data_IF_906645001817
#
_entry.id   IF_906645001817
#
_cell.length_a   1.000
_cell.length_b   1.000
_cell.length_c   1.000
_cell.angle_alpha   90.00
_cell.angle_beta   90.00
_cell.angle_gamma   90.00
#
_symmetry.space_group_name_H-M   'P 1'
#
loop_
_entity.id
_entity.type
_entity.pdbx_description
1 polymer ?
#
# COMPACT_ATOMS: atom_id res chain seq x y z
N UNK A 1 5.33 5.04 -11.53
CA UNK A 1 4.46 4.14 -10.58
C UNK A 1 4.91 3.91 -9.44
N UNK A 2 4.74 3.66 -8.14
CA UNK A 2 5.62 3.32 -6.88
C UNK A 2 4.48 2.27 -6.44
N UNK A 3 5.81 0.83 -6.45
CA UNK A 3 4.95 0.00 -6.05
C UNK A 3 5.07 0.18 -4.68
N UNK A 4 4.31 -0.63 -3.64
CA UNK A 4 4.12 -1.23 -2.54
C UNK A 4 4.87 -2.39 -2.33
N UNK A 5 4.28 -3.25 -3.35
CA UNK A 5 4.23 -4.30 -3.15
C UNK A 5 4.99 -5.04 -4.25
N UNK A 6 5.92 -5.93 -4.33
CA UNK A 6 6.54 -6.38 -5.56
C UNK A 6 5.84 -8.24 -5.73
N UNK A 7 6.28 -8.32 -6.96
CA UNK A 7 5.44 -9.89 -6.82
C UNK A 7 6.11 -11.18 -6.02
N UNK A 8 7.35 -10.96 -5.40
CA UNK A 8 8.25 -11.51 -4.54
C UNK A 8 7.07 -11.30 -3.27
N UNK A 9 7.20 -10.33 -2.81
CA UNK A 9 6.15 -9.68 -1.63
C UNK A 9 4.77 -10.52 -0.99
N UNK A 10 4.27 -10.31 -2.64
CA UNK A 10 2.85 -10.40 -2.67
C UNK A 10 2.96 -12.51 -2.60
N UNK A 11 4.47 -12.66 -3.10
CA UNK A 11 4.26 -14.61 -2.81
C UNK A 11 4.54 -14.91 -1.83
N UNK A 12 4.70 -13.91 -0.55
CA UNK A 12 5.19 -14.41 0.73
C UNK A 12 3.39 -14.04 1.65
N UNK A 13 3.13 -12.97 0.77
CA UNK A 13 1.60 -12.63 1.22
C UNK A 13 0.62 -14.17 1.27
N UNK A 14 0.67 -14.30 0.04
CA UNK A 14 -0.33 -15.39 -0.30
C UNK A 14 -0.10 -16.41 -0.36
N UNK A 15 1.11 -17.28 0.85
CA UNK A 15 1.58 -17.92 1.43
C UNK A 15 1.39 -19.38 0.82
N UNK A 16 0.08 -19.93 1.42
CA UNK A 16 -0.20 -21.70 1.35
C UNK A 16 -0.96 -21.46 0.05
N UNK A 17 -1.57 -20.15 -0.34
CA UNK A 17 -3.12 -20.13 -1.54
C UNK A 17 -1.83 -20.45 -2.71
N UNK A 18 -0.95 -20.13 -2.86
CA UNK A 18 -0.02 -20.13 -4.33
C UNK A 18 0.74 -20.81 -4.26
N UNK A 19 0.95 -22.18 -5.27
CA UNK A 19 1.72 -23.00 -5.56
C UNK A 19 2.97 -22.12 -6.56
N UNK A 20 4.03 -21.97 -6.35
CA UNK A 20 4.99 -21.92 -7.04
C UNK A 20 5.78 -22.75 -7.85
N UNK A 21 5.15 -22.40 -9.45
CA UNK A 21 5.32 -22.94 -10.56
C UNK A 21 6.47 -23.95 -9.86
N UNK A 22 6.73 -25.05 -10.46
CA UNK A 22 7.73 -26.23 -10.37
C UNK A 22 9.19 -25.49 -11.15
N UNK A 23 8.84 -24.77 -12.04
CA UNK A 23 10.00 -23.54 -12.70
C UNK A 23 10.39 -23.28 -12.12
N UNK A 24 10.62 -22.62 -10.69
CA UNK A 24 11.19 -21.88 -9.83
C UNK A 24 12.24 -22.90 -9.69
N UNK A 25 13.13 -23.04 -9.79
CA UNK A 25 14.66 -23.98 -9.54
C UNK A 25 15.19 -23.55 -9.01
N UNK A 26 15.29 -22.32 -9.82
CA UNK A 26 16.84 -21.43 -9.84
C UNK A 26 16.60 -20.72 -8.54
N UNK A 27 18.09 -20.39 -7.73
CA UNK A 27 17.99 -19.76 -6.25
C UNK A 27 17.60 -17.99 -6.78
N UNK A 28 16.48 -17.37 -6.45
CA UNK A 28 16.00 -16.89 -6.22
C UNK A 28 15.31 -15.63 -5.38
N UNK A 29 15.53 -14.49 -4.79
CA UNK A 29 14.31 -13.82 -3.41
C UNK A 29 13.40 -14.41 -3.41
N UNK A 30 12.56 -14.50 -4.40
CA UNK A 30 10.94 -15.07 -4.53
C UNK A 30 11.19 -16.22 -4.18
N UNK A 31 11.98 -17.23 -4.11
CA UNK A 31 11.99 -18.82 -3.52
C UNK A 31 12.46 -18.41 -2.07
N UNK A 32 13.25 -17.94 -1.91
CA UNK A 32 14.30 -17.59 -0.57
C UNK A 32 12.60 -17.20 0.09
N UNK A 33 12.14 -16.14 -0.18
CA UNK A 33 10.98 -15.32 0.86
C UNK A 33 9.77 -16.29 0.64
N UNK A 34 9.61 -17.29 0.11
CA UNK A 34 8.51 -18.19 -0.28
C UNK A 34 8.70 -19.47 0.87
N UNK A 35 9.98 -20.14 0.81
CA UNK A 35 10.00 -21.01 1.38
C UNK A 35 10.73 -20.28 3.22
N UNK A 36 10.24 -19.30 3.47
CA UNK A 36 11.36 -18.86 4.46
C UNK A 36 12.55 -19.61 5.06
N UNK A 37 13.16 -20.00 3.17
CA UNK A 37 14.84 -20.24 3.75
C UNK A 37 16.10 -19.26 4.35
N UNK A 38 16.17 -19.57 5.49
CA UNK A 38 17.06 -18.81 6.61
C UNK A 38 18.82 -18.70 5.97
N UNK A 39 18.96 -19.82 4.83
CA UNK A 39 19.91 -20.79 4.22
C UNK A 39 20.44 -19.65 3.72
N UNK A 40 19.60 -19.16 3.07
CA UNK A 40 20.16 -18.05 1.96
C UNK A 40 20.45 -16.98 2.42
N UNK A 41 21.26 -15.92 1.61
CA UNK A 41 21.62 -14.61 2.14
C UNK A 41 20.56 -13.82 0.88
N UNK A 42 20.15 -12.67 1.68
CA UNK A 42 18.78 -12.48 0.57
C UNK A 42 19.82 -11.09 -0.05
N UNK A 43 20.77 -10.35 0.63
CA UNK A 43 20.91 -9.58 -0.06
C UNK A 43 22.26 -9.93 -0.59
N UNK A 44 22.26 -10.87 -1.20
CA UNK A 44 23.55 -11.32 -2.09
C UNK A 44 22.37 -11.39 -3.36
N UNK A 45 21.00 -12.25 -3.19
CA UNK A 45 20.03 -12.17 -4.30
C UNK A 45 19.43 -10.94 -5.12
N UNK A 46 19.76 -9.67 -3.82
CA UNK A 46 19.27 -8.37 -4.39
C UNK A 46 19.92 -7.82 -5.53
N UNK A 47 21.19 -8.08 -6.06
CA UNK A 47 21.75 -7.46 -7.10
C UNK A 47 21.59 -7.01 -8.08
N UNK A 48 22.32 -6.33 -8.25
CA UNK A 48 22.33 -5.41 -9.95
C UNK A 48 20.79 -4.58 -10.27
N UNK A 49 20.00 -5.22 -10.91
CA UNK A 49 18.78 -4.30 -11.63
C UNK A 49 17.56 -4.34 -10.85
N UNK A 50 17.72 -5.30 -9.64
CA UNK A 50 16.17 -5.62 -8.83
C UNK A 50 15.83 -4.09 -8.13
N UNK A 51 14.46 -3.80 -8.85
CA UNK A 51 14.34 -2.63 -7.57
C UNK A 51 14.17 -2.89 -6.34
N UNK A 52 15.24 -2.91 -5.46
CA UNK A 52 14.79 -2.96 -3.87
C UNK A 52 13.40 -2.33 -3.48
N UNK A 53 12.11 -3.04 -3.04
CA UNK A 53 11.31 -2.48 -2.70
C UNK A 53 11.51 -1.72 -1.58
N UNK A 54 12.41 -1.91 -0.57
CA UNK A 54 13.03 -0.63 0.39
C UNK A 54 12.96 0.52 -0.30
N UNK A 55 13.82 0.40 -1.01
CA UNK A 55 14.82 1.66 -1.89
C UNK A 55 13.24 2.43 -2.61
N UNK A 56 12.50 1.85 -3.08
CA UNK A 56 10.95 2.01 -4.07
C UNK A 56 10.19 2.68 -2.79
N UNK A 57 10.31 2.76 -2.17
CA UNK A 57 9.34 2.94 -0.98
C UNK A 57 9.62 4.52 -0.50
N UNK A 58 10.75 4.13 -0.42
CA UNK A 58 11.78 6.18 -0.16
C UNK A 58 11.86 6.55 -1.41
N UNK A 59 11.62 6.07 -2.72
CA UNK A 59 11.27 6.85 -3.95
C UNK A 59 10.14 7.65 -3.76
N UNK A 60 9.21 6.50 -3.29
CA UNK A 60 7.95 7.37 -3.61
C UNK A 60 7.57 8.20 -2.08
N UNK A 61 8.08 8.31 -0.69
CA UNK A 61 8.22 9.13 0.31
C UNK A 61 8.70 10.34 -0.97
N UNK A 62 9.86 10.39 -1.17
CA UNK A 62 10.63 11.62 -1.90
C UNK A 62 9.08 12.13 -2.56
N UNK A 63 8.59 11.82 -3.56
CA UNK A 63 7.43 12.70 -4.05
C UNK A 63 6.55 12.90 -2.90
N UNK A 64 5.78 11.92 -1.83
CA UNK A 64 4.65 13.05 -1.17
C UNK A 64 5.13 13.54 -0.20
N UNK A 65 6.67 13.82 0.23
CA UNK A 65 6.78 14.99 1.35
C UNK A 65 7.13 16.13 0.27
N UNK A 66 7.37 16.12 -1.17
CA UNK A 66 7.53 17.09 -2.11
C UNK A 66 5.77 17.52 -2.04
N UNK A 67 4.64 16.97 -2.22
CA UNK A 67 3.71 17.67 -2.37
C UNK A 67 3.11 17.91 -0.72
N UNK A 68 3.71 17.36 0.21
CA UNK A 68 3.15 18.40 0.96
C UNK A 68 3.83 19.80 1.31
N UNK A 69 4.97 19.74 1.05
CA UNK A 69 5.96 20.84 1.45
C UNK A 69 6.05 21.68 0.34
N UNK A 70 5.17 21.53 -1.14
CA UNK A 70 5.66 22.44 -2.19
C UNK A 70 3.84 22.62 -2.30
N UNK A 71 3.14 22.05 -2.12
CA UNK A 71 1.93 22.80 -2.63
C UNK A 71 1.21 23.40 -1.85
N UNK A 72 1.65 23.86 -0.29
CA UNK A 72 0.84 25.02 0.40
C UNK A 72 1.24 26.19 -0.57
N UNK A 73 2.18 26.08 -1.18
CA UNK A 73 3.17 27.63 -1.88
C UNK A 73 2.25 27.79 -3.52
N UNK A 74 1.78 26.85 -4.11
CA UNK A 74 1.09 26.50 -5.04
C UNK A 74 -0.16 27.72 -5.60
N UNK A 75 0.35 28.32 -6.33
CA UNK A 75 -0.74 29.26 -7.05
C UNK A 75 -1.67 29.30 -7.75
N UNK A 76 -1.07 28.18 -8.80
CA UNK A 76 -2.38 27.65 -9.79
C UNK A 76 -3.23 26.56 -9.03
N UNK A 77 -4.00 26.64 -7.88
CA UNK A 77 -4.53 25.74 -8.01
C UNK A 77 -6.11 26.52 -6.60
N UNK A 78 -6.77 26.25 -6.26
CA UNK A 78 -7.96 26.92 -5.60
C UNK A 78 -7.52 26.50 -4.37
N UNK A 79 -8.00 27.24 -2.89
CA UNK A 79 -7.61 26.69 -1.71
C UNK A 79 -8.20 25.44 -1.61
N UNK A 80 -9.31 24.58 -2.14
CA UNK A 80 -9.79 23.49 -1.67
C UNK A 80 -9.11 22.36 -2.19
N UNK A 81 -8.42 22.36 -3.91
CA UNK A 81 -7.77 22.04 -4.20
C UNK A 81 -6.26 21.60 -3.46
N UNK A 82 -6.01 22.94 -3.32
CA UNK A 82 -4.34 23.01 -2.27
C UNK A 82 -4.57 21.67 -1.25
N UNK A 83 -5.88 22.33 -0.50
CA UNK A 83 -5.92 21.19 1.09
C UNK A 83 -6.23 19.60 0.68
N UNK A 84 -6.58 19.41 -0.33
CA UNK A 84 -6.99 18.01 -0.54
C UNK A 84 -5.66 17.24 -1.16
N UNK A 85 -4.72 18.01 -2.46
CA UNK A 85 -3.30 17.65 -2.99
C UNK A 85 -2.86 17.07 -1.75
N UNK A 86 -2.49 17.81 -0.56
CA UNK A 86 -1.96 17.88 0.65
C UNK A 86 -2.37 16.57 1.60
N UNK A 87 -2.98 16.63 1.50
CA UNK A 87 -4.55 15.79 2.30
C UNK A 87 -3.85 14.40 1.60
N UNK A 88 -4.18 14.24 0.42
CA UNK A 88 -3.80 12.95 -0.36
C UNK A 88 -1.82 12.62 -0.17
N UNK A 89 -1.19 13.25 -0.29
CA UNK A 89 0.12 13.37 0.22
C UNK A 89 0.47 12.81 1.27
N UNK A 90 -0.55 13.29 1.90
CA UNK A 90 -0.44 12.73 3.27
C UNK A 90 -0.60 11.35 3.84
N UNK A 91 -1.95 10.88 3.46
CA UNK A 91 -2.26 9.34 3.37
C UNK A 91 -1.14 8.59 2.58
N UNK A 92 -0.91 8.84 1.32
CA UNK A 92 -0.22 7.76 0.71
C UNK A 92 1.17 7.67 1.28
N UNK A 93 2.04 9.24 2.11
CA UNK A 93 3.17 8.75 3.21
C UNK A 93 3.17 7.92 4.63
N UNK A 94 1.99 8.04 4.66
CA UNK A 94 1.53 7.23 6.31
C UNK A 94 1.30 5.24 5.41
N UNK A 95 0.78 5.55 4.19
CA UNK A 95 0.78 4.01 3.86
C UNK A 95 2.19 3.66 3.61
N UNK A 96 3.25 4.62 3.26
CA UNK A 96 4.62 4.01 2.62
C UNK A 96 5.14 3.59 4.03
N UNK A 97 4.99 4.41 5.04
CA UNK A 97 5.60 4.32 6.36
C UNK A 97 4.95 3.12 7.02
N UNK A 98 3.43 2.79 7.22
CA UNK A 98 2.90 1.54 7.40
C UNK A 98 3.36 0.30 6.43
N UNK A 99 3.84 0.35 5.31
CA UNK A 99 4.45 -0.55 4.84
C UNK A 99 6.10 -1.37 4.89
N UNK A 100 7.15 -0.10 5.25
CA UNK A 100 8.25 -0.12 5.59
C UNK A 100 7.85 -0.21 7.23
N UNK A 101 7.01 0.15 7.98
CA UNK A 101 7.48 -0.57 9.64
C UNK A 101 7.17 -2.08 9.46
N UNK A 102 5.93 -2.82 8.84
CA UNK A 102 5.23 -3.60 9.02
C UNK A 102 6.54 -4.91 8.14
N UNK A 103 7.21 -4.30 7.18
CA UNK A 103 8.55 -5.40 6.82
C UNK A 103 10.22 -5.55 6.87
N UNK A 104 9.99 -3.59 7.42
CA UNK A 104 11.74 -3.82 7.69
C UNK A 104 11.86 -3.47 9.67
N UNK A 105 10.69 -3.50 10.01
CA UNK A 105 10.54 -3.48 11.70
C UNK A 105 10.37 -4.49 12.73
N UNK A 106 10.39 -4.44 13.57
CA UNK A 106 9.32 -5.37 14.85
C UNK A 106 7.90 -5.10 14.69
N UNK A 107 7.23 -5.85 15.27
CA UNK A 107 5.92 -6.00 15.35
C UNK A 107 5.89 -4.54 16.26
N UNK A 108 4.94 -3.83 16.57
CA UNK A 108 4.48 -3.03 17.52
C UNK A 108 3.92 -3.59 18.82
N UNK A 109 4.63 -3.23 20.18
CA UNK A 109 4.21 -3.79 21.42
C UNK A 109 4.99 -3.01 22.39
N UNK A 110 4.72 -3.34 23.41
CA UNK A 110 5.27 -2.45 24.73
C UNK A 110 6.76 -2.84 24.91
N UNK A 111 6.90 -4.18 24.65
CA UNK A 111 8.37 -4.50 24.40
C UNK A 111 9.29 -4.24 23.22
N UNK A 112 8.32 -3.47 22.03
CA UNK A 112 9.65 -3.48 20.75
C UNK A 112 9.41 -1.64 20.36
N UNK A 113 8.01 -1.01 20.95
CA UNK A 113 7.79 0.27 20.70
C UNK A 113 8.80 1.21 20.49
N UNK A 114 9.80 1.19 21.63
CA UNK A 114 11.01 1.96 22.01
C UNK A 114 12.46 1.40 20.93
N UNK A 115 12.31 0.45 20.23
CA UNK A 115 13.49 -0.06 19.31
C UNK A 115 13.58 0.60 18.17
N UNK A 116 14.66 0.89 17.56
CA UNK A 116 14.74 1.39 16.56
C UNK A 116 13.88 0.78 15.60
N UNK A 117 13.63 1.53 14.34
CA UNK A 117 12.74 1.19 13.08
C UNK A 117 13.14 1.74 11.89
N UNK A 118 12.97 2.53 10.56
CA UNK A 118 13.31 2.85 9.53
C UNK A 118 13.65 3.80 9.47
N UNK A 119 14.69 4.53 8.87
CA UNK A 119 14.55 6.04 9.15
C UNK A 119 13.17 6.99 8.62
N UNK A 120 12.80 7.65 9.32
CA UNK A 120 11.53 9.02 9.14
C UNK A 120 12.57 9.89 8.44
N UNK A 121 11.80 10.34 7.11
CA UNK A 121 12.30 11.13 6.47
C UNK A 121 11.14 11.64 6.01
N UNK A 122 11.36 13.37 6.23
CA UNK A 122 10.01 14.16 6.02
C UNK A 122 10.26 15.17 5.06
N UNK A 123 10.87 15.66 4.70
CA UNK A 123 11.87 16.37 3.92
C UNK A 123 11.52 16.09 2.09
N UNK A 124 11.15 16.54 1.47
CA UNK A 124 12.16 16.27 -0.18
C UNK A 124 13.08 16.58 -0.34
N UNK A 125 14.42 17.32 0.71
CA UNK A 125 15.37 17.44 0.63
C UNK A 125 16.58 16.39 0.03
N UNK A 126 17.19 15.96 -0.71
CA UNK A 126 18.38 15.44 -0.44
C UNK A 126 19.50 15.39 0.57
N UNK A 127 19.41 16.41 0.85
CA UNK A 127 20.79 16.54 2.11
C UNK A 127 19.49 16.76 3.49
N UNK A 128 18.64 16.35 3.51
CA UNK A 128 18.13 16.55 4.65
C UNK A 128 17.89 15.00 5.35
N UNK A 129 18.61 15.05 7.03
CA UNK A 129 19.07 13.65 7.69
C UNK A 129 17.93 12.98 7.41
N UNK A 130 18.12 11.48 7.42
CA UNK A 130 17.48 10.33 7.66
C UNK A 130 17.63 9.28 8.48
N UNK A 131 17.39 10.15 9.94
CA UNK A 131 18.22 9.15 11.10
C UNK A 131 16.89 8.18 11.29
N UNK A 132 16.91 6.73 11.74
CA UNK A 132 16.54 5.41 12.34
C UNK A 132 15.92 6.38 13.38
N UNK A 133 14.48 6.16 14.03
CA UNK A 133 13.88 6.73 14.85
C UNK A 133 12.90 5.39 15.65
N UNK A 134 12.25 5.60 16.27
CA UNK A 134 11.81 4.45 17.37
C UNK A 134 10.40 4.14 16.29
N UNK A 135 9.97 3.08 16.62
CA UNK A 135 8.50 2.13 16.16
C UNK A 135 7.47 2.75 16.56
N UNK A 136 7.69 3.79 17.84
CA UNK A 136 6.76 4.28 18.45
C UNK A 136 6.47 5.68 16.96
N UNK A 137 7.96 6.46 17.23
CA UNK A 137 7.41 7.59 16.64
C UNK A 137 7.30 7.39 15.21
N UNK A 138 6.92 6.13 14.48
CA UNK A 138 6.75 5.71 12.97
C UNK A 138 5.27 5.91 13.42
N UNK A 139 4.67 5.10 14.08
CA UNK A 139 3.72 4.97 14.50
C UNK A 139 2.38 6.43 14.71
N UNK A 140 3.49 7.03 15.62
CA UNK A 140 2.91 8.19 16.20
C UNK A 140 2.63 9.82 14.44
N UNK A 141 3.90 9.38 13.96
CA UNK A 141 3.98 10.04 12.72
C UNK A 141 2.88 9.74 11.61
N UNK A 142 2.47 8.33 11.25
CA UNK A 142 1.42 8.16 10.97
C UNK A 142 0.06 8.56 11.05
N UNK A 143 -0.16 8.07 12.49
CA UNK A 143 -1.63 8.92 12.97
C UNK A 143 -1.36 10.07 13.04
N UNK A 144 -0.52 10.93 12.80
CA UNK A 144 -0.44 12.25 12.80
C UNK A 144 -1.17 13.25 11.50
N UNK A 145 -0.23 12.51 10.46
CA UNK A 145 -0.68 12.91 9.02
C UNK A 145 -2.09 11.99 8.56
N UNK A 146 -2.77 11.03 8.71
CA UNK A 146 -3.67 10.69 8.76
C UNK A 146 -4.67 11.47 9.36
N UNK A 147 -4.84 11.60 10.95
CA UNK A 147 -5.76 12.72 11.32
C UNK A 147 -6.08 14.26 10.81
N UNK A 148 -5.09 14.60 10.35
CA UNK A 148 -4.87 15.61 9.08
C UNK A 148 -5.26 15.72 8.16
N UNK A 149 -5.13 14.70 7.30
CA UNK A 149 -5.94 14.39 6.15
C UNK A 149 -7.31 14.39 5.98
N UNK A 150 -7.72 13.23 6.99
CA UNK A 150 -9.27 13.32 6.78
C UNK A 150 -10.06 14.11 7.10
N UNK A 151 -9.36 14.89 7.29
CA UNK A 151 -10.42 16.88 7.34
C UNK A 151 -10.52 17.23 5.94
N UNK A 152 -9.10 16.89 5.25
CA UNK A 152 -9.40 17.55 3.63
C UNK A 152 -9.65 16.47 3.10
N UNK A 153 -9.37 15.64 3.07
CA UNK A 153 -9.85 14.49 1.87
C UNK A 153 -11.25 14.99 0.99
N UNK A 154 -11.58 14.62 -0.04
CA UNK A 154 -12.37 14.52 -0.96
C UNK A 154 -13.43 13.16 0.03
N UNK A 155 -14.71 13.03 0.10
CA UNK A 155 -15.50 12.48 -0.60
C UNK A 155 -15.34 11.12 -1.19
N UNK A 156 -15.77 11.99 -2.77
CA UNK A 156 -15.20 10.92 -3.85
C UNK A 156 -14.24 12.15 -4.79
N UNK A 157 -12.89 11.12 -4.50
CA UNK A 157 -12.33 11.45 -5.37
C UNK A 157 -12.47 11.08 -7.39
N UNK A 158 -11.60 12.28 -8.09
CA UNK A 158 -12.37 12.56 -9.44
C UNK A 158 -11.17 10.86 -10.19
N UNK A 159 -10.82 10.01 -9.34
CA UNK A 159 -10.13 8.93 -9.80
C UNK A 159 -10.33 7.92 -8.30
N UNK A 160 -10.68 6.84 -9.35
CA UNK A 160 -10.05 5.60 -7.65
C UNK A 160 -8.31 5.31 -7.63
N UNK A 161 -7.81 6.29 -8.34
CA UNK A 161 -6.10 5.97 -8.11
C UNK A 161 -6.05 7.16 -6.97
N UNK A 162 -6.71 8.14 -6.40
CA UNK A 162 -6.68 9.01 -6.01
C UNK A 162 -7.15 9.27 -4.12
N UNK A 163 -6.58 8.68 -3.29
CA UNK A 163 -6.87 8.91 -1.75
C UNK A 163 -8.53 9.61 -1.52
N UNK A 164 -9.03 8.93 -1.37
CA UNK A 164 -10.60 9.86 -0.78
C UNK A 164 -10.39 9.52 0.63
N UNK A 165 -11.75 9.90 1.42
CA UNK A 165 -11.78 10.18 2.81
C UNK A 165 -12.28 8.43 3.33
N UNK A 166 -12.65 7.68 2.74
CA UNK A 166 -13.04 5.88 3.03
C UNK A 166 -11.45 5.62 2.88
N UNK A 167 -10.52 5.44 2.16
CA UNK A 167 -9.47 5.22 2.33
C UNK A 167 -8.80 6.11 3.70
N UNK A 168 -8.68 7.00 4.21
CA UNK A 168 -7.73 7.87 5.03
C UNK A 168 -8.29 7.14 6.41
N UNK A 169 -9.89 6.87 6.33
CA UNK A 169 -10.36 6.48 7.67
C UNK A 169 -10.15 4.79 7.77
N UNK A 170 -10.25 4.20 6.57
CA UNK A 170 -9.41 2.68 6.60
C UNK A 170 -8.14 2.82 6.98
N UNK A 171 -7.12 3.24 6.56
CA UNK A 171 -6.10 3.86 6.98
C UNK A 171 -5.79 3.78 8.36
N UNK A 172 -6.24 5.03 8.85
CA UNK A 172 -6.18 5.62 10.43
C UNK A 172 -7.01 3.90 11.10
N UNK A 173 -8.11 3.45 11.12
CA UNK A 173 -8.26 2.12 11.78
C UNK A 173 -7.31 0.79 11.35
N UNK A 174 -6.48 0.67 10.47
CA UNK A 174 -5.73 -0.44 10.47
C UNK A 174 -4.21 -0.09 11.30
N UNK A 175 -3.85 1.57 10.91
CA UNK A 175 -2.69 2.10 11.99
C UNK A 175 -2.99 1.38 13.72
N UNK A 176 -4.03 2.24 14.15
CA UNK A 176 -4.80 1.55 15.23
C UNK A 176 -4.70 0.24 15.92
N UNK A 177 -5.29 -0.29 15.11
CA UNK A 177 -5.07 -1.40 14.92
C UNK A 177 -3.84 -1.86 15.51
N UNK A 178 -2.80 -2.01 14.91
CA UNK A 178 -1.79 -2.26 15.08
C UNK A 178 -0.78 -1.91 15.83
N UNK A 179 -1.74 -1.03 17.06
CA UNK A 179 -0.78 -0.51 18.01
C UNK A 179 -1.76 -0.32 19.18
N UNK A 180 -2.90 -1.76 18.86
CA UNK A 180 -3.83 -2.12 19.91
C UNK A 180 -4.80 -1.14 20.68
N UNK A 181 -4.82 -0.03 19.96
CA UNK A 181 -5.94 1.02 20.43
C UNK A 181 -7.10 0.07 19.38
N UNK A 182 -8.08 -0.57 20.34
CA UNK A 182 -9.30 -1.09 19.52
C UNK A 182 -10.36 -0.17 19.37
N UNK A 183 -10.36 0.77 20.01
CA UNK A 183 -11.36 2.09 20.16
C UNK A 183 -11.24 2.67 19.08
N UNK A 184 -10.23 3.35 19.08
CA UNK A 184 -9.95 3.97 17.61
C UNK A 184 -10.27 2.98 16.47
N UNK A 185 -9.76 2.29 16.31
CA UNK A 185 -9.65 1.01 15.07
C UNK A 185 -11.17 1.11 15.04
N UNK A 186 -12.31 0.59 15.98
CA UNK A 186 -13.10 0.30 15.56
C UNK A 186 -14.43 2.09 15.12
N UNK A 187 -13.83 3.11 15.55
CA UNK A 187 -14.70 4.38 15.22
C UNK A 187 -14.44 4.53 13.81
N UNK A 188 -12.85 3.95 13.31
CA UNK A 188 -12.37 4.50 12.13
C UNK A 188 -12.70 3.49 11.35
N UNK A 189 -13.02 2.70 11.37
CA UNK A 189 -13.56 1.63 10.70
C UNK A 189 -15.00 1.54 10.61
N UNK A 190 -15.77 2.15 10.84
CA UNK A 190 -17.05 2.64 10.51
C UNK A 190 -17.27 3.64 10.14
N UNK A 191 -16.64 4.99 10.35
CA UNK A 191 -16.57 5.83 9.76
C UNK A 191 -15.75 5.57 8.17
N UNK A 192 -15.10 4.89 8.21
CA UNK A 192 -14.88 4.20 6.30
C UNK A 192 -15.94 4.05 5.63
N UNK A 193 -16.69 2.07 6.48
CA UNK A 193 -17.66 1.99 5.86
C UNK A 193 -19.51 2.93 5.68
N UNK A 194 -19.28 3.95 6.90
CA UNK A 194 -20.22 5.31 5.85
C UNK A 194 -19.99 5.68 4.85
N UNK A 195 -18.87 5.74 4.86
CA UNK A 195 -18.23 6.63 3.21
C UNK A 195 -18.65 5.57 2.04
N UNK A 196 -17.93 4.02 2.59
CA UNK A 196 -18.34 3.58 1.19
C UNK A 196 -18.32 2.20 1.91
N UNK A 197 -19.80 1.27 1.93
CA UNK A 197 -20.18 0.27 2.00
C UNK A 197 -20.22 -1.04 1.23
N UNK A 198 -20.09 -0.79 0.26
CA UNK A 198 -20.62 -1.25 -0.99
C UNK A 198 -19.53 -2.71 -1.55
N UNK A 199 -20.40 -3.77 -1.07
CA UNK A 199 -19.72 -5.13 -1.68
C UNK A 199 -19.99 -5.59 -3.41
N UNK A 200 -19.67 -6.77 -3.31
CA UNK A 200 -20.19 -7.27 -4.78
C UNK A 200 -21.15 -8.09 -4.23
N UNK A 201 -22.13 -8.38 -5.44
CA UNK A 201 -22.66 -9.39 -5.57
C UNK A 201 -22.35 -10.63 -6.01
N UNK A 202 -21.66 -11.38 -5.54
CA UNK A 202 -20.93 -12.57 -6.55
C UNK A 202 -21.98 -13.77 -7.22
N UNK A 203 -23.01 -13.88 -6.46
CA UNK A 203 -23.97 -14.38 -7.62
C UNK A 203 -24.58 -13.60 -8.49
N UNK A 204 -24.70 -12.70 -8.76
CA UNK A 204 -25.16 -11.99 -9.47
C UNK A 204 -23.98 -11.66 -11.07
N UNK A 205 -22.55 -11.62 -9.82
CA UNK A 205 -21.66 -11.64 -11.16
C UNK A 205 -21.54 -13.13 -11.93
N UNK A 206 -22.03 -14.19 -11.20
CA UNK A 206 -21.42 -15.27 -11.41
C UNK A 206 -22.51 -15.76 -12.63
N UNK A 207 -24.11 -15.47 -12.46
CA UNK A 207 -24.98 -15.45 -13.21
C UNK A 207 -24.94 -15.04 -14.54
N UNK A 208 -24.55 -13.56 -14.34
CA UNK A 208 -24.02 -13.02 -15.50
C UNK A 208 -23.74 -13.40 -16.34
N UNK A 209 -22.28 -13.92 -16.36
CA UNK A 209 -21.13 -14.54 -16.86
C UNK A 209 -20.82 -15.85 -16.84
N UNK A 210 -21.99 -16.90 -16.64
CA UNK A 210 -21.87 -18.41 -16.07
C UNK A 210 -21.31 -18.86 -17.28
N UNK A 211 -21.40 -18.66 -18.46
CA UNK A 211 -20.50 -19.42 -19.27
C UNK A 211 -19.15 -19.03 -19.30
N UNK A 212 -18.73 -18.24 -19.08
CA UNK A 212 -17.29 -17.92 -18.89
C UNK A 212 -16.82 -18.63 -17.94
N UNK A 213 -17.46 -18.70 -16.59
CA UNK A 213 -17.16 -19.08 -15.62
C UNK A 213 -16.93 -20.83 -15.38
N UNK A 214 -18.03 -21.56 -15.86
CA UNK A 214 -18.28 -22.74 -15.93
C UNK A 214 -17.29 -23.13 -17.41
N UNK A 215 -16.63 -22.82 -18.74
CA UNK A 215 -15.51 -23.37 -19.32
C UNK A 215 -14.12 -22.49 -18.84
N UNK A 216 -13.14 -24.17 -18.31
CA UNK A 216 -11.98 -23.80 -17.77
C UNK A 216 -10.95 -23.27 -18.45
N UNK A 217 -11.45 -23.21 -19.73
CA UNK A 217 -10.74 -22.78 -21.06
C UNK A 217 -10.53 -21.75 -21.55
N UNK A 218 -11.44 -20.64 -20.95
CA UNK A 218 -12.22 -19.37 -20.91
C UNK A 218 -11.87 -18.19 -19.99
N UNK A 219 -11.51 -19.19 -18.77
CA UNK A 219 -10.95 -18.97 -17.65
C UNK A 219 -9.66 -17.75 -17.73
N UNK A 220 -9.68 -16.62 -17.92
CA UNK A 220 -9.10 -15.80 -18.16
C UNK A 220 -9.13 -14.98 -17.12
N UNK A 221 -7.96 -14.42 -16.46
CA UNK A 221 -8.08 -14.09 -15.17
C UNK A 221 -9.15 -12.63 -15.22
N UNK A 222 -9.32 -12.75 -13.85
CA UNK A 222 -10.23 -11.22 -13.38
C UNK A 222 -11.78 -11.29 -13.36
N UNK A 223 -12.29 -10.94 -12.66
CA UNK A 223 -13.69 -10.40 -12.17
C UNK A 223 -13.88 -9.63 -13.84
N UNK A 224 -14.85 -9.64 -14.44
CA UNK A 224 -15.28 -8.93 -15.71
C UNK A 224 -15.92 -7.62 -15.43
N UNK A 225 -14.74 -6.38 -16.04
CA UNK A 225 -14.86 -5.10 -15.69
C UNK A 225 -13.46 -5.00 -15.24
N UNK A 226 -13.94 -3.43 -15.73
CA UNK A 226 -12.11 -2.27 -15.18
C UNK A 226 -11.82 -2.38 -14.11
N UNK A 227 -10.86 -2.62 -13.12
CA UNK A 227 -10.96 -3.01 -11.31
C UNK A 227 -11.02 -1.23 -11.39
N UNK A 228 -10.80 -0.59 -12.40
CA UNK A 228 -10.48 1.07 -11.78
C UNK A 228 -11.82 1.73 -11.67
N UNK A 229 -12.71 1.31 -12.58
CA UNK A 229 -14.12 1.57 -12.38
C UNK A 229 -15.53 1.03 -12.07
N UNK A 230 -15.20 -0.35 -12.08
CA UNK A 230 -16.33 -1.46 -11.87
C UNK A 230 -16.09 -2.08 -10.68
N UNK A 231 -14.81 -1.60 -9.38
CA UNK A 231 -14.52 -2.42 -8.46
C UNK A 231 -15.29 -1.83 -7.39
N UNK A 232 -16.25 -1.60 -6.77
CA UNK A 232 -17.24 -1.09 -5.92
C UNK A 232 -16.56 -1.15 -4.61
N UNK A 233 -15.54 -2.46 -4.63
CA UNK A 233 -14.99 -2.74 -3.33
C UNK A 233 -13.67 -1.93 -3.21
N UNK A 234 -13.21 -1.28 -4.09
CA UNK A 234 -12.08 -0.38 -3.73
C UNK A 234 -11.67 0.71 -3.72
N UNK A 235 -10.89 1.51 -2.29
CA UNK A 235 -10.57 2.54 -1.93
C UNK A 235 -10.00 2.90 -2.40
N UNK A 236 -8.70 2.54 -2.96
CA UNK A 236 -7.53 2.99 -4.19
C UNK A 236 -7.66 1.85 -4.93
N UNK A 237 -7.11 2.00 -6.27
CA UNK A 237 -6.11 1.10 -6.93
C UNK A 237 -5.06 1.90 -7.11
N UNK A 238 -4.23 0.74 -7.03
CA UNK A 238 -2.67 0.90 -7.42
C UNK A 238 -2.37 0.26 -8.58
N UNK A 239 -2.45 1.37 -9.38
CA UNK A 239 -1.46 0.54 -10.66
C UNK A 239 0.03 -0.10 -10.90
N UNK A 240 0.06 -1.18 -10.58
CA UNK A 240 1.73 -1.82 -10.83
C UNK A 240 1.99 -1.55 -11.97
N UNK A 241 2.96 -1.04 -12.68
CA UNK A 241 3.24 -1.94 -14.18
C UNK A 241 4.47 -2.58 -13.73
N UNK A 242 3.54 -3.83 -14.22
CA UNK A 242 4.26 -5.21 -14.13
C UNK A 242 4.64 -5.16 -15.99
N UNK A 243 6.02 -5.24 -15.89
CA UNK A 243 6.40 -5.52 -17.26
C UNK A 243 5.56 -7.08 -17.80
N UNK A 244 4.85 -6.74 -18.62
CA UNK A 244 4.29 -7.74 -19.25
C UNK A 244 5.26 -8.90 -20.22
N UNK A 245 6.12 -9.61 -19.55
CA UNK A 245 6.60 -10.46 -19.85
C UNK A 245 6.38 -10.97 -21.18
N UNK A 246 5.64 -10.51 -22.49
CA UNK A 246 5.76 -11.19 -23.32
C UNK A 246 6.55 -12.03 -23.66
N UNK A 247 6.25 -13.29 -22.98
CA UNK A 247 6.93 -14.90 -24.03
C UNK A 247 6.44 -16.07 -22.74
N UNK A 248 4.94 -16.29 -22.81
CA UNK A 248 4.46 -17.65 -23.34
C UNK A 248 3.76 -17.75 -24.42
N UNK A 249 4.64 -18.51 -25.43
CA UNK A 249 4.13 -18.90 -26.47
C UNK A 249 4.27 -20.49 -26.02
#
# INVERSE_FOLDING_TARGET
SYHFLDSDQLAVLAGDIFKLPSAVTSPSLTRANYYADESVNRIDLMTGNDKNPYFNAYEGLFAWNLIVEDVPDATECTEVQRRQLIAQGRVLRAMHYFYLANFYADQYDEATKDKLSVPLITSASVEAPSPQVTLQTIYEFMLDDLNKAVEDLPVHSESILHPNRALGYGMLARVYLSVGDYDNALKNASLALEQNDQLFNWIDLYEADKERYDDPKNYTSGVAGNPETDNVENYIFIVMDLPLQAGLA
#
